data_IF_942506758176
#
_entry.id   IF_942506758176
#
_cell.length_a   1.000
_cell.length_b   1.000
_cell.length_c   1.000
_cell.angle_alpha   90.00
_cell.angle_beta   90.00
_cell.angle_gamma   90.00
#
_symmetry.space_group_name_H-M   'P 1'
#
loop_
_entity.id
_entity.type
_entity.pdbx_description
1 polymer ?
#
# COMPACT_ATOMS: atom_id res chain seq x y z
N UNK A 1 10.57 -4.59 -48.26
CA UNK A 1 9.82 -5.54 -47.26
C UNK A 1 9.54 -5.84 -46.23
N UNK A 2 8.80 -5.87 -45.21
CA UNK A 2 8.53 -5.88 -44.02
C UNK A 2 8.45 -7.01 -43.65
N UNK A 3 9.85 -8.15 -42.99
CA UNK A 3 8.94 -9.37 -42.77
C UNK A 3 8.55 -9.27 -41.65
N UNK A 4 7.31 -9.69 -41.72
CA UNK A 4 6.03 -9.61 -40.27
C UNK A 4 6.19 -10.70 -40.20
N UNK A 5 7.50 -11.07 -39.10
CA UNK A 5 7.36 -12.66 -38.34
C UNK A 5 6.77 -12.44 -37.19
N UNK A 6 5.37 -12.87 -37.23
CA UNK A 6 4.78 -12.78 -36.04
C UNK A 6 5.34 -13.94 -35.47
N UNK A 7 6.10 -14.04 -34.55
CA UNK A 7 6.63 -15.01 -33.98
C UNK A 7 5.45 -16.21 -33.47
N UNK A 8 5.25 -17.25 -34.05
CA UNK A 8 4.61 -18.10 -33.20
C UNK A 8 4.98 -18.92 -31.83
N UNK A 9 4.50 -17.76 -30.73
CA UNK A 9 4.77 -18.59 -29.66
C UNK A 9 4.33 -19.80 -29.47
N UNK A 10 5.36 -20.99 -29.08
CA UNK A 10 4.78 -22.72 -29.08
C UNK A 10 3.82 -22.66 -28.13
N UNK A 11 3.00 -23.81 -27.78
CA UNK A 11 1.99 -23.68 -26.57
C UNK A 11 2.64 -24.16 -25.20
N UNK A 12 3.98 -24.26 -25.29
CA UNK A 12 4.33 -24.60 -24.42
C UNK A 12 5.32 -23.50 -23.83
N UNK A 13 5.31 -22.40 -24.16
CA UNK A 13 6.29 -21.47 -23.92
C UNK A 13 4.94 -20.31 -23.28
N UNK A 14 3.25 -20.73 -23.84
CA UNK A 14 2.25 -19.87 -23.33
C UNK A 14 1.79 -20.18 -22.08
N UNK A 15 2.05 -21.96 -22.17
CA UNK A 15 1.90 -22.24 -20.53
C UNK A 15 2.96 -21.86 -19.73
N UNK A 16 3.88 -21.56 -20.06
CA UNK A 16 5.24 -21.05 -19.02
C UNK A 16 4.78 -19.67 -18.88
N UNK A 17 4.91 -18.70 -19.68
CA UNK A 17 4.20 -17.53 -19.17
C UNK A 17 2.82 -17.41 -18.28
N UNK A 18 1.51 -18.48 -18.46
CA UNK A 18 0.71 -18.34 -18.21
C UNK A 18 0.99 -18.91 -16.61
N UNK A 19 2.14 -19.81 -16.05
CA UNK A 19 2.20 -20.15 -15.28
C UNK A 19 2.68 -19.22 -14.38
N UNK A 20 3.64 -17.96 -14.46
CA UNK A 20 4.39 -17.33 -14.65
C UNK A 20 3.76 -16.27 -13.80
N UNK A 21 2.52 -15.75 -15.03
CA UNK A 21 2.02 -14.82 -14.54
C UNK A 21 0.53 -15.16 -13.21
N UNK A 22 0.41 -16.69 -13.25
CA UNK A 22 -0.85 -17.04 -12.20
C UNK A 22 0.10 -16.98 -10.70
N UNK A 23 1.62 -17.24 -10.87
CA UNK A 23 2.64 -17.23 -9.50
C UNK A 23 2.29 -15.59 -9.53
N UNK A 24 3.00 -14.95 -10.02
CA UNK A 24 2.90 -13.13 -9.84
C UNK A 24 1.63 -12.86 -9.23
N UNK A 25 0.62 -13.34 -10.26
CA UNK A 25 -1.08 -13.15 -9.65
C UNK A 25 -1.37 -13.31 -7.88
N UNK A 26 -0.93 -14.08 -7.82
CA UNK A 26 -0.85 -15.07 -6.33
C UNK A 26 0.05 -14.20 -5.10
N UNK A 27 0.99 -14.02 -5.29
CA UNK A 27 1.80 -12.97 -4.81
C UNK A 27 1.67 -11.64 -4.52
N UNK A 28 0.74 -10.67 -5.50
CA UNK A 28 0.00 -9.75 -5.85
C UNK A 28 -1.16 -9.79 -4.44
N UNK A 29 -2.22 -10.87 -4.45
CA UNK A 29 -3.04 -10.81 -3.76
C UNK A 29 -2.67 -11.10 -2.28
N UNK A 30 -1.63 -12.16 -1.99
CA UNK A 30 -1.13 -11.91 -1.00
C UNK A 30 -0.84 -10.60 -0.06
N UNK A 31 0.30 -10.00 -0.90
CA UNK A 31 0.83 -8.62 -0.84
C UNK A 31 -0.03 -7.39 -0.41
N UNK A 32 -1.29 -7.46 -0.99
CA UNK A 32 -3.00 -6.53 -1.32
C UNK A 32 -3.41 -7.37 0.09
N UNK A 33 -3.21 -8.44 0.80
CA UNK A 33 -3.67 -8.99 1.80
C UNK A 33 -3.04 -7.78 3.19
N UNK A 34 -1.81 -8.28 3.15
CA UNK A 34 -1.10 -7.95 3.86
C UNK A 34 -1.25 -6.32 4.16
N UNK A 35 -1.75 -5.51 3.01
CA UNK A 35 -1.90 -4.09 3.43
C UNK A 35 -2.46 -3.66 3.61
N UNK A 36 -3.86 -4.25 3.50
CA UNK A 36 -5.21 -4.05 4.44
C UNK A 36 -4.70 -4.83 5.66
N UNK A 37 -4.39 -5.50 6.35
CA UNK A 37 -3.65 -5.70 7.79
C UNK A 37 -3.06 -4.84 7.86
N UNK A 38 -2.16 -4.15 7.35
CA UNK A 38 -1.17 -2.98 7.95
C UNK A 38 -1.84 -1.74 8.00
N UNK A 39 -2.54 -1.75 7.13
CA UNK A 39 -3.69 -0.19 7.11
C UNK A 39 -4.73 -0.28 8.53
N UNK A 40 -5.17 -1.40 8.66
CA UNK A 40 -6.04 -1.25 10.27
C UNK A 40 -5.44 -1.42 11.24
N UNK A 41 -4.19 -1.88 11.68
CA UNK A 41 -3.05 -2.41 11.81
C UNK A 41 -2.27 -0.26 12.84
N UNK A 42 -2.19 0.61 11.73
CA UNK A 42 -2.04 2.01 11.70
C UNK A 42 -3.43 2.38 11.76
N UNK A 43 -4.44 2.36 11.51
CA UNK A 43 -5.57 3.05 12.26
C UNK A 43 -6.48 2.75 13.97
N UNK A 44 -5.92 1.37 14.25
CA UNK A 44 -5.72 0.88 15.62
C UNK A 44 -4.80 1.70 16.67
N UNK A 45 -3.64 1.88 15.70
CA UNK A 45 -2.69 2.61 16.26
C UNK A 45 -2.41 4.29 16.52
N UNK A 46 -3.08 4.38 15.30
CA UNK A 46 -4.02 5.83 15.78
C UNK A 46 -4.65 6.30 16.71
N UNK A 47 -5.50 5.90 16.73
CA UNK A 47 -7.10 5.75 17.39
C UNK A 47 -6.42 5.47 18.75
N UNK A 48 -5.73 4.57 19.44
CA UNK A 48 -5.10 4.41 20.79
C UNK A 48 -4.25 5.76 21.24
N UNK A 49 -3.39 6.42 20.57
CA UNK A 49 -2.59 7.07 20.45
C UNK A 49 -4.18 8.06 21.14
N UNK A 50 -4.86 8.06 20.43
CA UNK A 50 -6.64 9.53 20.55
C UNK A 50 -6.54 9.51 22.19
N UNK A 51 -6.61 7.70 22.38
CA UNK A 51 -7.62 7.42 23.59
C UNK A 51 -6.65 7.57 24.68
N UNK A 52 -5.77 8.19 25.10
CA UNK A 52 -4.76 8.44 25.85
C UNK A 52 -4.37 10.06 25.99
N UNK A 53 -5.16 10.65 25.05
CA UNK A 53 -4.60 12.25 24.66
C UNK A 53 -5.53 13.04 24.96
N UNK A 54 -5.88 14.39 25.22
CA UNK A 54 -6.74 15.13 25.31
C UNK A 54 -7.16 15.50 23.49
N UNK A 55 -5.93 15.28 23.17
CA UNK A 55 -5.60 15.64 21.19
C UNK A 55 -6.99 14.82 20.57
N UNK A 56 -8.19 15.17 19.68
CA UNK A 56 -9.05 15.29 19.18
C UNK A 56 -8.21 15.13 17.47
N UNK A 57 -8.22 14.14 17.41
CA UNK A 57 -7.52 13.32 15.68
C UNK A 57 -8.32 14.09 15.09
N UNK A 58 -7.77 15.21 13.85
CA UNK A 58 -9.02 15.20 12.80
C UNK A 58 -8.81 13.97 12.03
N UNK A 59 -9.89 13.87 11.35
CA UNK A 59 -10.11 12.62 10.24
C UNK A 59 -9.45 12.67 8.94
N UNK A 60 -8.10 14.02 8.73
CA UNK A 60 -7.23 13.56 8.01
C UNK A 60 -6.30 14.70 8.55
N UNK A 61 -5.35 14.09 8.42
CA UNK A 61 -3.89 14.57 8.93
C UNK A 61 -2.35 14.60 8.22
N UNK A 62 -1.48 15.08 8.92
CA UNK A 62 -0.02 14.58 8.55
C UNK A 62 0.46 14.16 10.18
N UNK A 63 1.35 13.10 9.77
CA UNK A 63 2.06 12.24 11.31
C UNK A 63 3.95 12.12 10.61
N UNK A 64 4.33 12.58 11.63
CA UNK A 64 5.90 12.16 11.13
C UNK A 64 6.31 11.05 11.87
N UNK A 65 6.70 9.87 11.05
CA UNK A 65 7.04 8.22 11.65
C UNK A 65 8.63 8.45 11.01
N UNK A 66 9.22 8.15 11.46
CA UNK A 66 11.29 7.86 11.50
C UNK A 66 11.47 9.03 10.70
N UNK A 67 11.07 10.16 11.15
CA UNK A 67 11.81 11.04 10.11
C UNK A 67 11.38 10.98 8.51
N UNK A 68 10.12 10.61 8.17
CA UNK A 68 9.41 11.08 6.91
C UNK A 68 7.97 11.17 7.81
N UNK A 69 6.95 12.33 6.79
CA UNK A 69 5.95 12.77 6.71
C UNK A 69 4.93 11.67 6.33
N UNK A 70 3.93 11.53 6.82
CA UNK A 70 2.94 10.69 6.15
C UNK A 70 1.36 11.16 6.35
N UNK A 71 0.80 11.81 4.92
CA UNK A 71 -0.60 12.19 5.14
C UNK A 71 -1.17 10.78 5.20
N UNK A 72 -2.50 11.22 6.10
CA UNK A 72 -3.93 10.02 6.61
C UNK A 72 -4.52 10.53 6.43
N UNK A 73 -5.97 10.22 6.07
CA UNK A 73 -7.37 9.94 6.49
C UNK A 73 -7.66 8.71 6.71
N UNK A 74 -8.38 8.72 8.11
CA UNK A 74 -9.32 8.13 8.79
C UNK A 74 -10.52 8.54 8.95
N UNK A 75 -11.29 7.35 8.70
CA UNK A 75 -12.76 6.84 9.13
C UNK A 75 -12.97 6.96 10.37
N UNK A 76 -13.09 7.96 11.49
CA UNK A 76 -13.76 7.15 12.67
C UNK A 76 -14.42 6.62 13.15
N UNK A 77 -15.27 6.37 12.43
CA UNK A 77 -16.56 5.47 12.11
C UNK A 77 -16.43 4.00 12.30
N UNK A 78 -15.33 3.71 11.50
CA UNK A 78 -14.87 2.07 11.39
C UNK A 78 -14.20 1.94 11.40
N UNK A 79 -12.79 2.89 11.94
CA UNK A 79 -11.52 2.80 12.60
C UNK A 79 -10.18 2.57 11.35
N UNK A 80 -10.93 2.62 9.74
CA UNK A 80 -10.23 2.15 8.65
C UNK A 80 -9.51 3.45 8.38
N UNK A 81 -8.16 2.86 7.55
CA UNK A 81 -7.16 4.28 6.75
C UNK A 81 -8.00 4.43 5.72
N UNK A 82 -8.26 5.39 5.30
CA UNK A 82 -8.68 5.53 3.82
C UNK A 82 -7.52 6.20 2.79
N UNK A 83 -6.69 6.17 3.68
CA UNK A 83 -5.74 6.94 2.28
C UNK A 83 -4.39 7.08 3.68
N UNK A 84 -3.05 6.40 3.44
CA UNK A 84 -2.04 7.05 3.74
C UNK A 84 -0.70 6.69 2.82
N UNK A 85 0.04 7.75 3.00
CA UNK A 85 0.82 7.87 1.81
C UNK A 85 1.89 9.12 2.21
N UNK A 86 3.28 8.69 2.17
CA UNK A 86 4.43 9.70 2.17
C UNK A 86 4.64 11.05 1.46
N UNK A 87 4.19 12.32 2.24
CA UNK A 87 4.26 13.73 1.53
C UNK A 87 5.75 14.24 1.30
N UNK A 88 6.37 13.90 2.57
CA UNK A 88 7.47 14.85 2.66
C UNK A 88 8.46 13.77 3.47
N UNK A 89 10.15 14.03 3.33
CA UNK A 89 10.95 13.97 4.30
C UNK A 89 11.43 15.35 5.74
N UNK A 90 11.49 14.87 6.58
CA UNK A 90 11.39 15.79 7.34
C UNK A 90 13.01 16.03 7.44
N UNK A 91 13.77 16.85 6.73
CA UNK A 91 15.52 17.11 6.65
C UNK A 91 15.84 17.49 7.81
N UNK A 92 16.37 16.38 8.67
CA UNK A 92 16.89 16.99 10.41
C UNK A 92 18.45 17.36 9.95
N UNK A 93 17.92 19.04 9.93
CA UNK A 93 19.42 19.30 9.85
C UNK A 93 20.19 19.51 11.09
N UNK A 94 21.40 19.11 11.23
CA UNK A 94 22.33 18.29 11.84
C UNK A 94 22.84 19.94 12.49
#
# INVERSE_FOLDING_TARGET
MVSNESKKISPYELFQEFSMLRLESQQLRERLETIKTLKSSIGVQLAELCSGSEASVPDEGVIELDGQLYYYTICLEDGSVDEFRAVSYVKQSA
#
